data_IF_060228173783
#
_entry.id   IF_060228173783
#
_cell.length_a   1.000
_cell.length_b   1.000
_cell.length_c   1.000
_cell.angle_alpha   90.00
_cell.angle_beta   90.00
_cell.angle_gamma   90.00
#
_symmetry.space_group_name_H-M   'P 1'
#
loop_
_entity.id
_entity.type
_entity.pdbx_description
1 polymer ?
#
# COMPACT_ATOMS: atom_id res chain seq x y z
N UNK A 1 16.41 26.81 20.93
CA UNK A 1 16.37 26.84 20.08
C UNK A 1 16.32 26.25 18.49
N UNK A 2 17.17 24.83 19.18
CA UNK A 2 17.25 23.94 17.65
C UNK A 2 16.02 22.84 17.76
N UNK A 3 15.09 22.81 18.95
CA UNK A 3 14.66 21.63 19.30
C UNK A 3 13.47 21.47 18.31
N UNK A 4 13.01 22.86 17.80
CA UNK A 4 11.00 22.52 17.74
C UNK A 4 11.20 22.29 16.28
N UNK A 5 11.60 22.57 15.05
CA UNK A 5 12.13 22.24 14.09
C UNK A 5 12.25 21.16 13.67
N UNK A 6 13.62 20.01 13.91
CA UNK A 6 13.90 19.11 14.35
C UNK A 6 12.42 17.90 14.45
N UNK A 7 11.80 17.83 15.63
CA UNK A 7 10.92 17.25 16.18
C UNK A 7 9.62 17.36 15.29
N UNK A 8 9.66 18.46 14.35
CA UNK A 8 8.28 18.71 14.05
C UNK A 8 8.11 17.73 12.41
N UNK A 9 9.58 17.67 12.15
CA UNK A 9 9.78 16.82 10.96
C UNK A 9 10.23 14.99 11.22
N UNK A 10 10.38 15.14 12.77
CA UNK A 10 10.10 13.25 13.18
C UNK A 10 8.72 13.03 13.39
N UNK A 11 7.95 14.22 13.76
CA UNK A 11 6.36 13.93 13.58
C UNK A 11 5.35 13.73 12.71
N UNK A 12 6.30 13.94 11.27
CA UNK A 12 5.27 13.54 10.31
C UNK A 12 5.72 12.39 9.29
N UNK A 13 6.19 11.27 9.77
CA UNK A 13 6.32 10.28 9.37
C UNK A 13 4.97 9.27 9.65
N UNK A 14 4.90 8.21 8.58
CA UNK A 14 4.49 6.96 8.69
C UNK A 14 5.13 5.86 7.91
N UNK A 15 4.93 4.61 8.35
CA UNK A 15 4.89 3.70 7.79
C UNK A 15 3.97 2.98 7.43
N UNK A 16 4.05 2.21 6.40
CA UNK A 16 3.16 1.89 5.78
C UNK A 16 3.27 0.49 4.52
N UNK A 17 2.53 -0.30 4.04
CA UNK A 17 3.42 -1.14 3.12
C UNK A 17 2.80 -0.95 1.55
N UNK A 18 3.38 -1.73 0.53
CA UNK A 18 3.12 -1.13 -0.63
C UNK A 18 1.73 -1.50 -1.54
N UNK A 19 0.76 -1.88 -0.13
CA UNK A 19 -0.58 -2.71 -0.85
C UNK A 19 -1.23 -0.97 -0.02
N UNK A 20 -0.75 -0.87 0.54
CA UNK A 20 -1.71 0.98 0.68
C UNK A 20 -1.93 1.77 -0.71
N UNK A 21 -3.19 2.09 -0.15
CA UNK A 21 -3.85 2.79 -1.57
C UNK A 21 -2.93 4.33 -2.23
N UNK A 22 -2.94 3.91 -2.95
CA UNK A 22 -2.07 5.37 -3.94
C UNK A 22 -2.45 6.66 -3.27
N UNK A 23 -4.01 6.38 -3.36
CA UNK A 23 -4.15 8.16 -2.84
C UNK A 23 -3.64 8.07 -1.17
N UNK A 24 -3.50 7.62 -0.54
CA UNK A 24 -2.50 7.53 0.90
C UNK A 24 -1.05 8.21 0.51
N UNK A 25 -0.62 7.84 -0.55
CA UNK A 25 0.69 8.63 -0.77
C UNK A 25 0.82 9.62 -1.35
N UNK A 26 -0.25 9.79 -2.29
CA UNK A 26 -0.47 11.49 -3.11
C UNK A 26 -1.43 12.42 -1.95
N UNK A 27 -1.85 11.87 -0.88
CA UNK A 27 -2.14 12.50 0.07
C UNK A 27 -1.15 13.18 1.04
N UNK A 28 -0.10 12.14 1.45
CA UNK A 28 0.90 12.56 1.86
C UNK A 28 1.95 13.28 1.46
N UNK A 29 2.37 13.26 0.14
CA UNK A 29 3.07 14.02 -0.64
C UNK A 29 2.45 15.19 -0.69
N UNK A 30 0.99 15.90 -0.94
CA UNK A 30 0.22 17.08 -0.54
C UNK A 30 0.60 17.37 0.84
N UNK A 31 0.66 16.82 1.69
CA UNK A 31 0.57 17.23 3.20
C UNK A 31 2.46 17.35 3.84
N UNK A 32 3.10 16.98 2.78
CA UNK A 32 4.49 17.13 3.36
C UNK A 32 4.59 15.91 4.20
N UNK A 33 4.27 14.71 4.50
CA UNK A 33 4.42 13.82 5.42
C UNK A 33 5.15 12.82 4.76
N UNK A 34 6.14 12.73 5.61
CA UNK A 34 7.09 11.37 4.78
C UNK A 34 6.83 10.50 5.27
N UNK A 35 6.45 9.00 4.08
CA UNK A 35 6.37 7.70 4.42
C UNK A 35 7.13 6.77 3.74
N UNK A 36 7.30 5.64 4.46
CA UNK A 36 8.13 4.38 3.87
C UNK A 36 7.34 3.48 3.83
N UNK A 37 7.46 2.79 2.74
CA UNK A 37 6.81 1.22 2.67
C UNK A 37 7.51 -0.23 2.52
N UNK A 38 6.85 -0.69 3.64
CA UNK A 38 7.52 -2.10 3.89
C UNK A 38 7.05 -3.07 2.62
N UNK A 39 7.41 -4.55 2.65
CA UNK A 39 6.58 -5.85 2.76
C UNK A 39 5.26 -5.69 3.36
N UNK A 40 4.31 -6.38 2.44
CA UNK A 40 3.03 -6.61 3.33
C UNK A 40 3.24 -7.51 4.92
N UNK A 41 2.90 -7.32 5.82
CA UNK A 41 2.89 -7.91 7.53
C UNK A 41 3.27 -6.36 8.41
N UNK A 42 2.44 -6.35 9.42
CA UNK A 42 2.57 -5.88 10.37
C UNK A 42 4.50 -5.99 10.78
N UNK A 43 4.65 -7.17 11.23
CA UNK A 43 5.78 -7.18 11.25
C UNK A 43 6.98 -6.54 10.96
N UNK A 44 6.71 -5.92 9.15
CA UNK A 44 7.97 -5.64 8.68
C UNK A 44 7.70 -4.10 8.96
N UNK A 45 6.39 -3.65 8.85
CA UNK A 45 6.04 -2.47 9.54
C UNK A 45 6.38 -2.31 11.09
N UNK A 46 6.24 -2.98 11.73
CA UNK A 46 7.13 -2.79 13.23
C UNK A 46 9.00 -2.45 13.16
N UNK A 47 9.17 -3.63 12.50
CA UNK A 47 10.84 -3.87 12.20
C UNK A 47 11.18 -2.04 11.37
N UNK A 48 10.69 -2.22 10.18
CA UNK A 48 10.72 -0.83 9.74
C UNK A 48 10.71 0.56 10.39
N UNK A 49 9.50 0.81 11.77
CA UNK A 49 9.38 1.88 12.93
C UNK A 49 10.08 1.33 13.53
N UNK A 50 10.83 0.69 14.37
CA UNK A 50 12.00 0.16 15.59
C UNK A 50 13.28 0.98 14.79
N UNK A 51 13.80 0.97 13.67
CA UNK A 51 14.95 0.81 12.91
C UNK A 51 15.06 2.35 12.56
N UNK A 52 13.52 3.15 12.45
CA UNK A 52 14.59 4.35 11.61
C UNK A 52 13.57 5.29 13.06
N UNK A 53 13.06 4.91 14.28
CA UNK A 53 12.30 5.70 15.15
C UNK A 53 11.20 6.25 14.68
N UNK A 54 10.49 5.50 13.73
CA UNK A 54 9.17 5.86 13.33
C UNK A 54 8.23 5.46 14.56
N UNK A 55 6.94 6.59 14.57
CA UNK A 55 5.84 6.58 15.99
C UNK A 55 4.48 5.81 15.59
N UNK A 56 4.18 6.09 14.38
CA UNK A 56 2.96 5.34 13.72
C UNK A 56 3.59 4.68 12.50
N UNK A 57 2.75 3.71 12.27
CA UNK A 57 3.27 3.01 11.15
C UNK A 57 1.32 2.13 11.03
N UNK A 58 1.24 1.46 9.94
CA UNK A 58 -0.06 0.55 9.31
C UNK A 58 -0.10 0.06 8.26
N UNK A 59 -1.17 -0.60 8.11
CA UNK A 59 -1.42 -1.67 6.54
C UNK A 59 -3.02 -1.22 6.50
N UNK A 60 -3.41 -1.71 5.32
CA UNK A 60 -4.63 -1.20 4.60
C UNK A 60 -5.60 -1.89 5.26
N UNK A 61 -5.33 -3.34 6.25
CA UNK A 61 -6.09 -4.18 6.50
C UNK A 61 -6.47 -3.73 8.47
N UNK A 62 -5.80 -2.45 7.81
CA UNK A 62 -6.67 -1.90 9.18
C UNK A 62 -5.53 -2.37 10.83
N UNK A 63 -4.39 -2.81 10.44
CA UNK A 63 -3.76 -2.77 11.69
C UNK A 63 -2.83 -1.78 11.84
N UNK A 64 -2.92 -0.96 13.09
CA UNK A 64 -2.44 0.66 12.97
C UNK A 64 -1.87 0.20 14.29
N UNK A 65 -0.26 0.68 14.25
CA UNK A 65 0.87 0.84 15.61
C UNK A 65 0.80 1.76 16.26
N UNK A 66 0.89 2.48 17.04
CA UNK A 66 1.09 3.64 17.87
C UNK A 66 2.63 3.13 18.51
N UNK A 67 3.56 3.16 18.85
CA UNK A 67 4.91 2.65 18.75
C UNK A 67 5.08 3.05 20.11
N UNK A 68 4.67 3.81 20.58
CA UNK A 68 4.62 4.50 22.11
C UNK A 68 3.63 3.91 22.76
N UNK A 69 2.88 3.30 22.45
CA UNK A 69 1.64 2.34 22.91
C UNK A 69 1.62 1.04 23.45
N UNK A 70 1.98 1.00 21.97
CA UNK A 70 2.15 -1.03 21.85
C UNK A 70 3.35 -0.97 20.67
N UNK A 71 3.65 -2.55 20.58
CA UNK A 71 4.15 -3.40 19.65
C UNK A 71 3.83 -3.88 18.82
N UNK A 72 2.34 -4.03 18.01
CA UNK A 72 1.37 -4.69 17.55
C UNK A 72 0.08 -3.36 17.30
N UNK A 73 -0.73 -3.66 16.20
CA UNK A 73 -1.77 -3.09 15.73
C UNK A 73 -2.81 -3.51 17.24
N UNK A 74 -3.70 -2.11 17.50
CA UNK A 74 -4.16 -2.01 18.82
C UNK A 74 -5.79 -1.37 17.92
N UNK A 75 -6.43 -1.75 17.91
CA UNK A 75 -7.76 -1.27 17.72
C UNK A 75 -8.28 -0.27 18.67
N UNK A 76 -8.66 -0.37 20.04
CA UNK A 76 -8.55 0.11 21.08
C UNK A 76 -7.74 1.36 21.30
N UNK A 77 -7.01 1.33 21.21
CA UNK A 77 -5.50 2.55 20.67
C UNK A 77 -6.18 3.62 19.40
N UNK A 78 -6.34 2.57 18.70
CA UNK A 78 -6.74 3.53 17.44
C UNK A 78 -7.62 4.26 17.45
N UNK A 79 -8.71 3.65 18.23
CA UNK A 79 -10.44 4.57 18.21
C UNK A 79 -9.68 5.60 19.25
N UNK A 80 -9.28 5.35 20.21
CA UNK A 80 -9.11 6.54 21.01
C UNK A 80 -8.31 7.65 20.55
N UNK A 81 -6.91 7.25 19.78
CA UNK A 81 -6.53 8.37 18.74
C UNK A 81 -7.46 9.00 17.66
N UNK A 82 -7.29 8.20 17.10
CA UNK A 82 -9.02 9.04 16.22
C UNK A 82 -10.32 9.97 17.26
N UNK A 83 -10.78 9.51 18.19
CA UNK A 83 -11.28 10.47 19.18
C UNK A 83 -10.49 11.50 19.51
N UNK A 84 -9.29 11.46 20.33
CA UNK A 84 -8.46 12.52 20.62
C UNK A 84 -8.34 13.73 19.21
N UNK A 85 -7.86 13.37 17.82
CA UNK A 85 -7.79 14.03 16.72
C UNK A 85 -9.16 14.85 16.40
N UNK A 86 -10.07 14.19 16.67
CA UNK A 86 -11.54 14.65 16.07
C UNK A 86 -12.13 15.77 17.43
N UNK A 87 -11.68 15.75 18.35
CA UNK A 87 -11.59 16.27 19.53
C UNK A 87 -10.98 17.53 19.33
N UNK A 88 -9.36 17.36 19.54
CA UNK A 88 -9.25 18.14 19.58
C UNK A 88 -8.92 19.17 17.72
N UNK A 89 -8.99 18.52 16.85
CA UNK A 89 -9.45 19.73 15.37
C UNK A 89 -11.24 20.01 15.46
N UNK A 90 -12.11 19.70 16.02
CA UNK A 90 -13.30 19.61 16.32
C UNK A 90 -13.82 19.54 14.97
N UNK A 91 -13.85 18.62 14.20
CA UNK A 91 -14.11 18.01 12.79
C UNK A 91 -14.61 16.06 13.35
N UNK A 92 -15.74 16.34 12.80
CA UNK A 92 -16.31 14.95 12.37
C UNK A 92 -15.08 14.30 11.42
N UNK A 93 -15.04 12.59 11.53
CA UNK A 93 -13.91 11.86 11.01
C UNK A 93 -14.43 11.90 9.57
N UNK A 94 -15.42 12.03 8.63
CA UNK A 94 -15.49 12.66 7.45
C UNK A 94 -14.96 13.35 6.66
N UNK A 95 -15.25 14.41 7.40
CA UNK A 95 -14.08 15.81 7.06
C UNK A 95 -12.49 15.72 7.34
N UNK A 96 -12.35 14.71 8.18
CA UNK A 96 -10.67 14.32 8.38
C UNK A 96 -10.13 13.40 7.27
N UNK A 97 -11.04 12.64 7.04
CA UNK A 97 -10.99 11.97 5.95
C UNK A 97 -10.84 12.65 4.03
N UNK A 98 -11.43 13.58 3.82
CA UNK A 98 -11.59 14.71 2.95
C UNK A 98 -10.27 14.62 2.13
N UNK A 99 -9.04 14.60 2.62
CA UNK A 99 -7.80 14.70 1.87
C UNK A 99 -7.54 13.29 1.35
N UNK A 100 -8.25 12.42 2.20
CA UNK A 100 -7.87 11.13 0.78
C UNK A 100 -8.91 10.54 -0.17
N UNK A 101 -8.63 10.60 -1.13
CA UNK A 101 -9.02 10.20 -2.39
C UNK A 101 -8.76 8.69 -2.26
N UNK A 102 -9.69 7.90 -2.50
CA UNK A 102 -9.73 6.68 -2.39
C UNK A 102 -9.43 5.92 -4.03
N UNK A 103 -8.69 5.63 -4.72
CA UNK A 103 -8.38 4.99 -6.16
C UNK A 103 -8.69 3.81 -6.33
N UNK A 104 -9.59 3.56 -7.40
CA UNK A 104 -10.22 2.03 -7.34
C UNK A 104 -9.19 1.22 -7.67
N UNK A 105 -9.30 0.12 -7.42
CA UNK A 105 -8.21 -1.11 -7.18
C UNK A 105 -8.72 -2.53 -7.67
N UNK A 106 -8.40 -3.21 -8.80
CA UNK A 106 -8.73 -4.15 -9.15
C UNK A 106 -7.54 -5.19 -8.46
N UNK A 107 -7.75 -6.25 -8.41
CA UNK A 107 -6.64 -7.33 -7.52
C UNK A 107 -7.52 -9.01 -8.27
N UNK A 108 -6.88 -9.43 -9.03
CA UNK A 108 -7.00 -10.50 -9.30
C UNK A 108 -5.50 -11.66 -8.60
N UNK A 109 -6.06 -12.59 -8.42
CA UNK A 109 -5.64 -13.72 -8.16
C UNK A 109 -5.25 -14.97 -9.19
N UNK A 110 -4.10 -15.40 -9.48
CA UNK A 110 -3.81 -16.67 -10.79
C UNK A 110 -3.33 -17.66 -10.38
N UNK A 111 -4.26 -18.86 -10.29
CA UNK A 111 -3.27 -19.99 -10.04
C UNK A 111 -2.20 -20.22 -11.34
N UNK A 112 -1.04 -20.42 -10.79
CA UNK A 112 0.19 -20.99 -11.58
C UNK A 112 0.87 -22.05 -11.39
N UNK A 113 1.39 -22.74 -12.03
CA UNK A 113 2.70 -24.41 -11.57
C UNK A 113 3.63 -23.72 -11.21
N UNK A 114 4.36 -22.29 -11.21
CA UNK A 114 5.54 -22.02 -10.57
C UNK A 114 5.18 -20.52 -10.73
N UNK A 115 5.20 -19.99 -9.40
CA UNK A 115 4.66 -18.44 -9.23
C UNK A 115 5.74 -17.48 -9.71
N UNK A 116 7.09 -17.92 -8.83
CA UNK A 116 8.44 -17.38 -9.28
C UNK A 116 8.77 -17.58 -10.25
N UNK A 117 8.72 -18.44 -11.36
CA UNK A 117 8.94 -18.12 -12.97
C UNK A 117 7.95 -17.32 -13.37
N UNK A 118 6.71 -17.57 -13.09
CA UNK A 118 5.16 -16.91 -13.99
C UNK A 118 5.99 -15.01 -13.11
N UNK A 119 6.33 -14.89 -11.94
CA UNK A 119 6.16 -13.94 -11.49
C UNK A 119 7.78 -12.94 -12.65
N UNK A 120 8.56 -13.51 -13.11
CA UNK A 120 10.21 -13.10 -13.11
C UNK A 120 9.94 -13.72 -14.82
N UNK A 121 9.51 -13.90 -15.38
CA UNK A 121 9.42 -14.39 -17.05
C UNK A 121 9.77 -13.09 -17.46
N UNK A 122 10.22 -13.01 -18.48
CA UNK A 122 10.37 -11.58 -19.14
C UNK A 122 9.66 -11.02 -19.56
N UNK A 123 8.62 -11.88 -20.29
CA UNK A 123 7.33 -10.76 -21.13
C UNK A 123 6.27 -10.80 -19.87
N UNK A 124 6.00 -11.19 -19.04
CA UNK A 124 5.42 -10.94 -17.89
C UNK A 124 5.65 -9.80 -17.44
N UNK A 125 7.33 -9.21 -17.01
CA UNK A 125 7.67 -8.31 -16.62
C UNK A 125 8.12 -6.68 -17.90
N UNK A 126 8.10 -6.99 -18.80
CA UNK A 126 7.70 -6.20 -19.93
C UNK A 126 6.65 -5.91 -20.09
N UNK A 127 5.31 -6.43 -19.66
CA UNK A 127 4.00 -6.15 -19.71
C UNK A 127 3.66 -5.20 -18.35
N UNK A 128 4.58 -5.84 -17.24
CA UNK A 128 3.98 -4.86 -16.20
C UNK A 128 4.74 -3.56 -16.49
N UNK A 129 6.29 -3.20 -16.88
CA UNK A 129 6.83 -1.95 -16.82
C UNK A 129 5.98 -1.59 -18.18
N UNK A 130 5.44 -2.06 -19.04
CA UNK A 130 4.79 -1.16 -19.90
C UNK A 130 3.29 -0.70 -19.66
N UNK A 131 2.53 -1.63 -18.50
CA UNK A 131 1.50 -0.77 -17.85
C UNK A 131 1.98 0.37 -16.92
N UNK A 132 3.01 -0.08 -16.04
CA UNK A 132 3.48 1.00 -15.16
C UNK A 132 3.73 2.49 -15.63
N UNK A 133 4.12 2.16 -17.12
CA UNK A 133 4.49 3.53 -17.87
C UNK A 133 3.08 4.09 -18.26
N UNK A 134 2.38 3.19 -18.62
CA UNK A 134 1.32 4.12 -19.35
C UNK A 134 0.25 5.06 -17.91
N UNK A 135 0.13 3.99 -16.77
CA UNK A 135 -0.31 4.38 -15.90
C UNK A 135 -0.11 5.82 -15.21
N UNK A 136 1.48 5.77 -15.49
CA UNK A 136 2.55 7.10 -15.25
C UNK A 136 2.31 7.36 -13.77
N UNK A 137 1.58 8.75 -13.39
CA UNK A 137 1.39 9.14 -11.67
C UNK A 137 -0.09 8.82 -10.95
N UNK A 138 -0.88 8.39 -11.83
CA UNK A 138 -1.99 8.08 -11.99
C UNK A 138 -2.70 6.90 -11.67
N UNK A 139 -1.66 6.41 -11.65
CA UNK A 139 -1.87 4.67 -11.43
C UNK A 139 -0.74 4.22 -11.24
N UNK A 140 -0.85 2.48 -10.75
CA UNK A 140 0.14 1.66 -10.12
C UNK A 140 -0.46 0.16 -10.25
N UNK A 141 0.70 -0.89 -10.96
CA UNK A 141 0.49 -2.45 -11.21
C UNK A 141 1.32 -2.49 -10.02
N UNK A 142 1.19 -3.45 -9.37
CA UNK A 142 1.81 -4.35 -8.39
C UNK A 142 1.62 -5.72 -8.66
N UNK A 143 3.04 -6.62 -8.93
CA UNK A 143 2.65 -8.23 -9.15
C UNK A 143 3.41 -8.99 -8.50
N UNK A 144 2.78 -9.88 -7.70
CA UNK A 144 3.67 -10.50 -6.50
C UNK A 144 3.22 -12.21 -6.34
N UNK A 145 4.32 -13.11 -5.82
CA UNK A 145 3.63 -14.21 -5.39
C UNK A 145 3.31 -14.38 -4.19
N UNK A 146 2.55 -15.29 -4.07
CA UNK A 146 1.79 -15.51 -2.65
C UNK A 146 2.83 -16.58 -1.50
N UNK A 147 2.51 -15.55 -0.78
CA UNK A 147 3.71 -16.73 0.03
C UNK A 147 3.08 -18.27 0.67
N UNK A 148 1.87 -18.26 0.35
CA UNK A 148 1.31 -19.56 1.12
C UNK A 148 0.69 -20.34 0.36
N UNK A 149 0.35 -19.84 -1.00
CA UNK A 149 -0.75 -20.66 -2.31
C UNK A 149 0.15 -20.91 -3.56
N UNK A 150 0.20 -21.47 -4.87
CA UNK A 150 0.60 -21.47 -5.70
C UNK A 150 0.16 -20.42 -6.42
N UNK A 151 0.04 -19.20 -6.04
CA UNK A 151 -0.71 -18.14 -7.18
C UNK A 151 -0.02 -16.81 -7.03
N UNK A 152 -0.54 -15.97 -8.58
CA UNK A 152 0.45 -15.10 -8.83
C UNK A 152 -0.53 -13.76 -8.28
N UNK A 153 -0.24 -12.78 -7.61
CA UNK A 153 -1.52 -11.57 -7.47
C UNK A 153 -0.98 -10.44 -8.01
N UNK A 154 -2.14 -10.19 -9.10
CA UNK A 154 -1.90 -8.87 -10.01
C UNK A 154 -2.71 -7.73 -9.63
N UNK A 155 -2.41 -6.84 -9.24
CA UNK A 155 -3.22 -5.63 -8.59
C UNK A 155 -2.81 -4.30 -9.18
N UNK A 156 -3.82 -3.66 -9.71
CA UNK A 156 -3.63 -2.26 -10.16
C UNK A 156 -4.74 -1.34 -9.44
N UNK A 157 -4.27 -0.21 -9.47
CA UNK A 157 -4.68 1.07 -8.69
C UNK A 157 -4.92 1.87 -10.33
N UNK A 158 -5.76 2.65 -10.41
CA UNK A 158 -6.11 3.53 -11.39
C UNK A 158 -7.16 4.95 -10.86
N UNK A 159 -7.50 5.55 -11.87
CA UNK A 159 -8.57 6.60 -11.74
C UNK A 159 -9.87 5.85 -12.07
N UNK A 160 -9.74 4.74 -12.67
CA UNK A 160 -11.35 4.04 -13.12
C UNK A 160 -10.97 2.39 -13.11
N UNK A 161 -12.56 1.87 -12.76
CA UNK A 161 -11.89 0.58 -12.36
C UNK A 161 -11.71 -0.55 -13.94
N UNK A 162 -12.04 0.45 -15.19
CA UNK A 162 -12.22 -0.57 -16.58
C UNK A 162 -10.92 -0.18 -16.68
N UNK A 163 -10.26 0.64 -16.25
CA UNK A 163 -8.58 1.13 -16.46
C UNK A 163 -8.01 -0.33 -15.49
N UNK A 164 -8.33 -0.43 -14.46
CA UNK A 164 -7.87 -1.40 -13.48
C UNK A 164 -8.10 -2.87 -13.99
N UNK A 165 -8.84 -3.23 -14.71
CA UNK A 165 -8.82 -4.30 -15.31
C UNK A 165 -8.48 -4.65 -16.22
N UNK A 166 -8.50 -3.37 -17.79
CA UNK A 166 -7.62 -3.84 -18.43
C UNK A 166 -6.21 -3.92 -18.64
N UNK A 167 -5.13 -3.56 -17.22
CA UNK A 167 -3.88 -3.56 -17.00
C UNK A 167 -4.23 -5.41 -16.95
N UNK A 168 -4.85 -5.42 -15.30
CA UNK A 168 -4.73 -7.04 -14.93
C UNK A 168 -5.42 -7.93 -15.44
N UNK A 169 -5.90 -7.77 -16.89
CA UNK A 169 -6.09 -8.75 -17.61
C UNK A 169 -5.14 -9.04 -18.60
N UNK A 170 -4.34 -8.13 -18.95
CA UNK A 170 -3.34 -7.91 -19.99
C UNK A 170 -2.36 -8.68 -19.60
N UNK A 171 -1.97 -8.46 -18.01
CA UNK A 171 -1.06 -9.00 -17.45
C UNK A 171 -1.38 -10.70 -17.39
N UNK A 172 -2.26 -10.84 -16.93
CA UNK A 172 -3.02 -12.15 -16.80
C UNK A 172 -2.62 -13.35 -17.97
N UNK A 173 -3.33 -12.62 -18.98
CA UNK A 173 -3.13 -12.91 -20.78
C UNK A 173 -1.85 -13.46 -21.14
N UNK A 174 -0.72 -12.52 -20.29
CA UNK A 174 0.76 -13.03 -20.64
C UNK A 174 1.17 -14.23 -20.01
N UNK A 175 0.75 -14.09 -18.99
CA UNK A 175 0.74 -14.90 -17.70
C UNK A 175 0.43 -16.59 -18.45
N UNK A 176 -1.02 -16.26 -18.96
CA UNK A 176 -1.36 -17.78 -19.37
C UNK A 176 -1.40 -17.82 -20.80
N UNK A 177 -0.51 -17.27 -21.82
CA UNK A 177 -0.09 -17.19 -22.87
C UNK A 177 1.24 -18.07 -22.86
N UNK A 178 1.81 -18.19 -21.67
CA UNK A 178 3.81 -18.61 -21.07
C UNK A 178 3.00 -20.00 -20.82
N UNK A 179 1.47 -20.27 -20.72
CA UNK A 179 1.56 -21.86 -19.96
C UNK A 179 1.40 -22.02 -18.46
N UNK A 180 1.44 -21.04 -17.91
CA UNK A 180 1.85 -20.72 -16.35
C UNK A 180 0.64 -21.04 -15.45
N UNK A 181 -0.84 -21.00 -16.29
CA UNK A 181 -1.95 -20.91 -15.65
C UNK A 181 -2.56 -22.35 -15.41
N UNK A 182 -3.10 -22.52 -14.21
CA UNK A 182 -3.41 -23.97 -14.06
C UNK A 182 -4.95 -23.34 -13.66
N UNK A 183 -5.68 -24.33 -15.04
CA UNK A 183 -6.82 -24.08 -14.96
C UNK A 183 -7.74 -24.80 -14.08
#
# INVERSE_FOLDING_TARGET
GVSSAASDVYKRQIVTTVMSNLGLYKACDKAGIHYEKTAVGDKYVYENMTQNGHCLGGEQSGHIIFSKHATTGDGIITALKMMEVMLAKKKPLSQLAEPLAIYPQVLKNVRVTDKTQAQNDADVRAMVERAAKELGTDGRILVRESGTEPLVRVMVEAGNVETCEKYVDAVIDVIRSKGYVIE
#
